data_IF_620211598012
#
_entry.id   IF_620211598012
#
_cell.length_a   1.000
_cell.length_b   1.000
_cell.length_c   1.000
_cell.angle_alpha   90.00
_cell.angle_beta   90.00
_cell.angle_gamma   90.00
#
_symmetry.space_group_name_H-M   'P 1'
#
loop_
_entity.id
_entity.type
_entity.pdbx_description
1 polymer ?
#
# COMPACT_ATOMS: atom_id res chain seq x y z
N UNK A 1 15.24 -22.53 -9.82
CA UNK A 1 14.76 -20.69 -10.03
C UNK A 1 15.82 -19.95 -10.20
N UNK A 2 16.09 -18.88 -10.90
CA UNK A 2 16.90 -17.63 -10.39
C UNK A 2 15.95 -17.00 -9.77
N UNK A 3 16.53 -16.53 -8.36
CA UNK A 3 15.98 -15.58 -7.50
C UNK A 3 15.81 -14.30 -8.24
N UNK A 4 14.67 -13.41 -8.63
CA UNK A 4 14.43 -11.99 -9.25
C UNK A 4 14.93 -11.72 -7.96
N UNK A 5 15.80 -10.22 -8.39
CA UNK A 5 15.72 -8.96 -7.25
C UNK A 5 14.59 -8.16 -7.44
N UNK A 6 14.28 -7.71 -6.22
CA UNK A 6 12.35 -7.07 -5.77
C UNK A 6 12.58 -5.95 -6.77
N UNK A 7 13.52 -5.38 -7.14
CA UNK A 7 13.12 -4.37 -8.42
C UNK A 7 12.44 -5.08 -10.03
N UNK A 8 13.54 -6.18 -10.18
CA UNK A 8 12.99 -7.09 -11.20
C UNK A 8 12.10 -7.81 -11.51
N UNK A 9 11.05 -7.87 -10.04
CA UNK A 9 10.02 -8.84 -10.11
C UNK A 9 8.77 -7.00 -9.66
N UNK A 10 9.26 -6.13 -9.48
CA UNK A 10 7.93 -5.30 -9.32
C UNK A 10 7.83 -5.09 -11.09
N UNK A 11 9.30 -4.50 -11.76
CA UNK A 11 8.57 -4.83 -13.15
C UNK A 11 7.98 -5.76 -13.68
N UNK A 12 8.70 -7.02 -13.85
CA UNK A 12 7.28 -7.83 -14.02
C UNK A 12 6.31 -7.89 -13.90
N UNK A 13 5.64 -7.82 -12.42
CA UNK A 13 4.49 -7.48 -12.54
C UNK A 13 3.86 -6.53 -12.53
N UNK A 14 4.48 -5.24 -13.11
CA UNK A 14 3.71 -3.94 -13.45
C UNK A 14 3.87 -3.90 -15.18
N UNK A 15 4.93 -4.52 -15.78
CA UNK A 15 4.35 -5.04 -17.44
C UNK A 15 2.81 -5.65 -17.56
N UNK A 16 2.97 -6.56 -16.91
CA UNK A 16 2.21 -7.77 -16.59
C UNK A 16 0.61 -6.75 -16.30
N UNK A 17 0.47 -6.35 -15.38
CA UNK A 17 -0.78 -5.25 -15.12
C UNK A 17 -1.05 -4.29 -16.17
N UNK A 18 -0.12 -3.42 -16.84
CA UNK A 18 0.23 -2.48 -17.51
C UNK A 18 0.19 -0.96 -16.52
N UNK A 19 0.94 -1.65 -15.47
CA UNK A 19 1.13 -0.56 -14.99
C UNK A 19 2.13 0.48 -15.44
N UNK A 20 2.33 1.71 -15.91
CA UNK A 20 3.24 2.03 -17.09
C UNK A 20 3.08 3.98 -16.28
N UNK A 21 4.50 4.93 -16.85
CA UNK A 21 4.53 6.04 -16.11
C UNK A 21 2.66 6.80 -16.51
N UNK A 22 2.03 6.43 -16.99
CA UNK A 22 0.82 7.57 -17.08
C UNK A 22 -0.22 6.81 -16.29
N UNK A 23 0.11 5.84 -15.32
CA UNK A 23 -0.52 4.87 -14.22
C UNK A 23 0.45 5.57 -12.99
N UNK A 24 1.47 6.10 -13.07
CA UNK A 24 2.31 6.42 -11.76
C UNK A 24 2.19 7.90 -11.77
N UNK A 25 1.75 8.38 -13.08
CA UNK A 25 1.09 10.03 -12.81
C UNK A 25 -0.59 10.29 -12.28
N UNK A 26 -1.43 9.17 -12.64
CA UNK A 26 -2.49 9.19 -12.20
C UNK A 26 -2.41 9.28 -10.93
N UNK A 27 -1.28 8.19 -9.66
CA UNK A 27 -1.67 7.92 -8.75
C UNK A 27 -1.25 9.37 -8.09
N UNK A 28 -0.05 10.48 -8.41
CA UNK A 28 0.54 11.61 -8.26
C UNK A 28 -0.52 12.66 -7.92
N UNK A 29 -1.29 12.99 -9.02
CA UNK A 29 -2.42 13.97 -9.52
C UNK A 29 -3.38 13.42 -8.11
N UNK A 30 -3.65 11.79 -7.90
CA UNK A 30 -4.83 11.40 -6.74
C UNK A 30 -4.14 11.93 -5.17
N UNK A 31 -2.84 12.40 -5.02
CA UNK A 31 -2.45 12.35 -4.02
C UNK A 31 -3.21 13.85 -3.58
N UNK A 32 -3.30 14.86 -4.71
CA UNK A 32 -3.33 16.04 -3.85
C UNK A 32 -5.06 16.22 -3.21
N UNK A 33 -5.63 14.91 -3.67
CA UNK A 33 -7.45 14.33 -3.40
C UNK A 33 -7.19 13.75 -2.03
N UNK A 34 -6.18 12.98 -1.77
CA UNK A 34 -6.07 12.22 -0.57
C UNK A 34 -4.93 12.68 0.57
N UNK A 35 -4.28 13.72 0.49
CA UNK A 35 -3.82 14.05 1.82
C UNK A 35 -4.75 15.43 2.38
N UNK A 36 -5.88 15.57 1.69
CA UNK A 36 -6.89 16.03 2.99
C UNK A 36 -7.78 15.45 4.09
N UNK A 37 -7.35 14.38 3.77
CA UNK A 37 -8.23 12.88 4.55
C UNK A 37 -6.83 11.94 5.09
N UNK A 38 -5.75 12.36 4.92
CA UNK A 38 -4.67 11.61 5.25
C UNK A 38 -4.64 10.98 6.85
N UNK A 39 -5.48 12.19 7.78
CA UNK A 39 -6.04 11.79 8.94
C UNK A 39 -6.87 10.35 8.96
N UNK A 40 -7.84 10.36 8.25
CA UNK A 40 -8.61 9.59 8.13
C UNK A 40 -8.08 8.02 7.61
N UNK A 41 -7.22 7.95 6.72
CA UNK A 41 -5.98 6.49 6.68
C UNK A 41 -5.69 6.06 8.21
N UNK A 42 -4.76 6.96 8.74
CA UNK A 42 -4.35 6.95 9.84
C UNK A 42 -5.54 6.03 10.53
N UNK A 43 -6.77 6.90 10.77
CA UNK A 43 -7.83 6.12 11.68
C UNK A 43 -8.20 5.03 10.93
N UNK A 44 -8.52 4.55 9.92
CA UNK A 44 -9.07 3.17 9.68
C UNK A 44 -7.89 2.20 9.90
N UNK A 45 -6.58 2.67 9.80
CA UNK A 45 -5.37 1.89 9.97
C UNK A 45 -5.37 1.33 11.43
N UNK A 46 -5.83 2.88 12.60
CA UNK A 46 -5.75 2.62 13.91
C UNK A 46 -6.94 1.37 14.22
N UNK A 47 -8.13 1.57 13.63
CA UNK A 47 -9.58 0.72 13.80
C UNK A 47 -9.23 -1.03 13.54
N UNK A 48 -8.31 -0.45 12.38
CA UNK A 48 -7.89 -1.92 12.27
C UNK A 48 -7.17 -2.66 12.55
N UNK A 49 -6.48 -1.73 13.71
CA UNK A 49 -5.34 -2.75 14.61
C UNK A 49 -6.12 -2.97 15.92
N UNK A 50 -7.18 -2.35 16.09
CA UNK A 50 -7.73 -3.00 17.20
C UNK A 50 -8.89 -3.23 17.56
N UNK A 51 -9.44 -4.40 16.12
CA UNK A 51 -10.63 -4.63 15.73
C UNK A 51 -10.02 -5.93 16.67
N UNK A 52 -11.04 -7.07 16.87
CA UNK A 52 -11.46 -8.11 17.57
C UNK A 52 -10.99 -8.87 16.38
N UNK A 53 -11.35 -8.96 15.00
CA UNK A 53 -10.81 -10.13 14.36
C UNK A 53 -9.55 -9.63 13.28
N UNK A 54 -8.44 -8.92 14.41
CA UNK A 54 -6.77 -8.62 14.43
C UNK A 54 -6.54 -9.02 15.01
N UNK A 55 -6.65 -9.85 16.28
CA UNK A 55 -6.36 -10.86 16.86
C UNK A 55 -6.21 -12.16 16.12
N UNK A 56 -6.79 -12.39 15.29
CA UNK A 56 -7.22 -13.98 14.00
C UNK A 56 -6.08 -13.84 13.56
N UNK A 57 -6.07 -12.70 13.14
CA UNK A 57 -4.99 -12.11 11.68
C UNK A 57 -3.48 -12.12 12.34
N UNK A 58 -3.07 -11.51 13.48
CA UNK A 58 -1.69 -11.11 13.94
C UNK A 58 -1.60 -11.96 15.01
N UNK A 59 -2.53 -12.66 15.92
CA UNK A 59 -2.41 -13.14 17.14
C UNK A 59 -2.55 -11.83 18.38
N UNK A 60 -2.03 -12.41 19.29
CA UNK A 60 -2.06 -11.26 20.81
C UNK A 60 -1.00 -10.76 20.42
N UNK A 61 -0.70 -8.95 19.78
CA UNK A 61 0.15 -8.56 19.91
C UNK A 61 -0.33 -7.42 20.94
N UNK A 62 0.83 -7.27 21.52
CA UNK A 62 0.84 -7.00 23.17
C UNK A 62 1.13 -4.95 21.98
N UNK A 63 0.79 -4.06 23.52
CA UNK A 63 0.60 -2.56 22.55
C UNK A 63 1.84 -1.95 22.10
N UNK A 64 3.64 -2.25 22.92
CA UNK A 64 4.41 -1.63 22.29
C UNK A 64 4.77 -2.44 20.87
N UNK A 65 4.19 -3.60 20.50
CA UNK A 65 4.28 -4.29 19.24
C UNK A 65 3.23 -3.73 18.37
N UNK A 66 2.06 -3.40 18.66
CA UNK A 66 0.86 -2.49 17.33
C UNK A 66 1.54 -1.01 17.20
N UNK A 67 1.50 -0.47 18.18
CA UNK A 67 2.58 1.10 17.97
C UNK A 67 3.87 0.92 17.06
N UNK A 68 4.33 -0.51 16.99
CA UNK A 68 5.52 -0.49 15.43
C UNK A 68 4.98 -0.81 14.58
N UNK A 69 4.20 -1.86 14.70
CA UNK A 69 3.52 -1.99 13.59
C UNK A 69 2.31 -0.92 12.63
N UNK A 70 2.05 0.00 13.33
CA UNK A 70 1.58 1.11 12.64
C UNK A 70 2.06 2.36 12.56
N UNK A 71 3.10 2.48 13.06
CA UNK A 71 4.40 2.99 12.19
C UNK A 71 5.05 2.62 10.87
N UNK A 72 5.16 1.79 11.19
CA UNK A 72 5.62 0.45 9.83
C UNK A 72 4.70 0.82 8.49
N UNK A 73 3.44 0.28 8.81
CA UNK A 73 2.46 0.52 7.79
C UNK A 73 2.53 2.36 7.18
N UNK A 74 2.62 3.23 8.47
CA UNK A 74 2.74 5.03 7.78
C UNK A 74 3.79 4.97 7.33
N UNK A 75 5.10 4.60 7.50
CA UNK A 75 6.06 4.69 6.90
C UNK A 75 5.86 4.35 5.37
N UNK A 76 5.80 2.88 5.19
CA UNK A 76 5.54 2.04 4.04
C UNK A 76 4.50 2.89 3.07
N UNK A 77 3.08 3.44 3.70
CA UNK A 77 2.39 4.21 3.05
C UNK A 77 3.05 5.64 2.30
N UNK A 78 3.71 6.05 3.00
CA UNK A 78 4.00 7.63 2.82
C UNK A 78 5.48 7.38 1.29
N UNK A 79 6.24 6.76 1.74
CA UNK A 79 6.91 5.74 0.72
C UNK A 79 6.62 5.56 -0.24
N UNK A 80 5.17 4.75 -0.43
CA UNK A 80 4.80 4.47 -1.75
C UNK A 80 4.30 5.64 -2.35
N UNK A 81 3.31 6.36 -1.57
CA UNK A 81 2.66 8.11 -2.16
C UNK A 81 3.99 8.76 -2.56
N UNK A 82 5.02 8.68 -2.16
CA UNK A 82 6.33 9.20 -3.21
C UNK A 82 6.40 9.11 -4.82
N UNK A 83 5.93 7.54 -4.87
CA UNK A 83 5.79 7.66 -6.70
C UNK A 83 7.50 7.48 -7.59
N UNK A 84 7.99 6.73 -6.35
CA UNK A 84 9.36 6.64 -7.35
C UNK A 84 9.90 5.42 -7.84
N UNK A 85 9.21 4.13 -6.91
CA UNK A 85 8.91 2.80 -6.89
C UNK A 85 10.35 2.33 -8.12
N UNK A 86 11.77 2.64 -7.17
CA UNK A 86 12.95 2.37 -7.84
C UNK A 86 13.43 1.32 -6.71
N UNK A 87 14.50 1.02 -7.29
CA UNK A 87 15.28 -0.13 -6.37
C UNK A 87 15.51 0.05 -5.20
N UNK A 88 15.66 1.40 -4.52
CA UNK A 88 15.66 1.55 -3.24
C UNK A 88 14.14 1.56 -2.33
N UNK A 89 13.16 1.83 -3.35
CA UNK A 89 11.97 0.86 -2.84
C UNK A 89 11.77 0.13 -2.65
N UNK A 90 11.43 -0.61 -3.55
CA UNK A 90 11.49 -2.17 -3.71
C UNK A 90 12.20 -3.00 -2.70
N UNK A 91 13.56 -2.82 -2.30
CA UNK A 91 14.81 -3.53 -1.62
C UNK A 91 13.86 -3.36 -0.14
N UNK A 92 13.55 -2.05 -0.01
CA UNK A 92 12.92 -1.38 1.40
C UNK A 92 11.76 -2.46 1.65
N UNK A 93 10.60 -2.56 0.84
CA UNK A 93 9.61 -2.84 0.53
C UNK A 93 9.39 -4.40 1.03
N UNK A 94 10.18 -5.12 0.41
CA UNK A 94 10.30 -6.35 0.55
C UNK A 94 11.13 -6.78 1.90
N UNK A 95 12.28 -6.41 2.49
CA UNK A 95 13.01 -6.09 3.58
C UNK A 95 12.25 -5.85 4.70
N UNK A 96 11.62 -5.00 5.00
CA UNK A 96 10.72 -4.61 5.96
C UNK A 96 9.44 -5.86 6.25
N UNK A 97 8.96 -5.96 4.69
CA UNK A 97 7.45 -7.19 5.24
C UNK A 97 8.14 -8.72 5.18
N UNK A 98 9.95 -8.75 4.83
CA UNK A 98 10.60 -9.87 5.24
C UNK A 98 10.19 -9.95 6.73
N UNK A 99 11.20 -9.03 7.55
CA UNK A 99 11.67 -9.10 8.75
C UNK A 99 10.65 -9.74 9.83
N UNK A 100 11.39 -10.66 10.57
CA UNK A 100 11.00 -12.15 11.20
C UNK A 100 10.18 -11.57 12.31
N UNK A 101 9.86 -10.43 13.06
CA UNK A 101 9.40 -9.80 13.94
C UNK A 101 7.58 -8.95 13.28
N UNK A 102 7.92 -8.79 11.66
CA UNK A 102 6.44 -7.90 11.20
C UNK A 102 5.43 -9.86 10.79
N UNK A 103 4.04 -10.06 11.23
CA UNK A 103 3.62 -10.34 11.02
C UNK A 103 2.83 -11.20 9.24
N UNK A 104 2.99 -12.11 9.31
CA UNK A 104 2.83 -12.59 6.99
C UNK A 104 1.60 -11.52 6.78
N UNK A 105 0.53 -10.87 7.54
CA UNK A 105 -0.71 -10.85 6.72
C UNK A 105 -0.43 -8.99 6.88
N UNK A 106 0.72 -8.20 7.85
CA UNK A 106 0.37 -7.10 8.06
C UNK A 106 0.48 -5.85 6.70
N UNK A 107 1.27 -6.35 5.84
CA UNK A 107 1.20 -5.47 4.36
C UNK A 107 -0.21 -5.76 3.60
N UNK A 108 -0.67 -7.28 3.81
CA UNK A 108 -1.92 -7.48 2.79
C UNK A 108 -2.78 -6.39 3.36
N UNK A 109 -3.02 -6.46 4.94
CA UNK A 109 -4.30 -5.68 5.34
C UNK A 109 -3.97 -4.40 5.19
N UNK A 110 -2.52 -3.51 5.32
CA UNK A 110 -2.39 -2.11 5.04
C UNK A 110 -2.79 -2.20 4.02
N UNK A 111 -2.43 -2.57 2.56
CA UNK A 111 -2.85 -2.27 1.55
C UNK A 111 -4.11 -2.51 0.93
N UNK A 112 -5.11 -3.58 2.10
CA UNK A 112 -6.61 -3.47 1.86
C UNK A 112 -6.87 -1.94 1.99
N UNK A 113 -6.86 -1.77 3.26
CA UNK A 113 -7.26 -0.59 4.01
C UNK A 113 -6.36 0.58 3.36
N UNK A 114 -5.46 0.73 2.54
CA UNK A 114 -5.14 2.17 1.76
C UNK A 114 -6.04 1.58 0.36
N UNK A 115 -6.30 0.78 -0.51
CA UNK A 115 -7.41 0.31 -1.46
C UNK A 115 -8.70 1.02 -1.02
N UNK A 116 -9.18 0.67 0.20
CA UNK A 116 -10.87 1.17 0.54
C UNK A 116 -10.39 2.42 0.75
N UNK A 117 -9.89 3.46 1.26
CA UNK A 117 -9.39 4.55 1.80
C UNK A 117 -9.49 5.33 0.24
N UNK A 118 -8.95 4.59 -1.05
CA UNK A 118 -8.60 5.42 -2.20
C UNK A 118 -9.74 5.15 -2.88
N UNK A 119 -10.89 4.01 -2.61
CA UNK A 119 -12.10 3.82 -3.50
C UNK A 119 -12.79 4.86 -2.57
N UNK A 120 -13.12 5.09 -1.55
CA UNK A 120 -14.00 6.14 -1.17
C UNK A 120 -13.93 7.25 -1.12
N UNK A 121 -12.44 8.25 -1.26
CA UNK A 121 -11.91 9.37 -1.56
C UNK A 121 -11.95 10.15 -2.36
N UNK A 122 -11.62 9.07 -3.70
CA UNK A 122 -11.48 9.87 -4.87
C UNK A 122 -12.93 9.66 -5.30
N UNK A 123 -13.64 9.10 -5.53
CA UNK A 123 -14.92 9.37 -5.70
C UNK A 123 -16.15 10.28 -5.61
N UNK A 124 -15.42 11.00 -4.14
CA UNK A 124 -16.17 12.04 -3.11
C UNK A 124 -15.59 13.46 -3.55
N UNK A 125 -14.26 13.31 -4.34
CA UNK A 125 -13.45 14.49 -4.51
C UNK A 125 -13.00 14.66 -6.14
N UNK A 126 -13.62 13.87 -7.23
CA UNK A 126 -13.10 14.11 -8.68
C UNK A 126 -14.35 13.76 -9.68
N UNK A 127 -15.02 14.73 -9.79
CA UNK A 127 -15.97 14.83 -10.80
C UNK A 127 -15.57 14.61 -11.99
N UNK A 128 -14.50 14.42 -12.89
CA UNK A 128 -14.00 13.95 -13.89
C UNK A 128 -13.90 12.31 -13.86
N UNK A 129 -14.86 12.14 -14.88
CA UNK A 129 -15.27 10.03 -14.55
C UNK A 129 -14.39 9.32 -14.96
N UNK A 130 -13.32 9.70 -16.23
CA UNK A 130 -12.23 9.38 -16.77
C UNK A 130 -10.72 9.40 -16.05
N UNK A 131 -10.84 10.66 -15.40
CA UNK A 131 -9.97 11.40 -14.40
C UNK A 131 -9.61 10.33 -13.14
N UNK A 132 -11.16 10.09 -13.10
CA UNK A 132 -11.37 9.03 -11.33
C UNK A 132 -11.03 7.55 -11.85
N UNK A 133 -11.43 6.96 -12.97
CA UNK A 133 -11.21 5.67 -13.50
C UNK A 133 -9.88 4.99 -13.99
N UNK A 134 -8.93 6.63 -14.05
CA UNK A 134 -7.54 6.06 -14.54
C UNK A 134 -6.53 6.17 -13.14
N UNK A 135 -7.13 7.44 -12.06
CA UNK A 135 -6.64 7.06 -10.55
C UNK A 135 -6.89 5.75 -9.92
N UNK A 136 -8.09 5.24 -10.21
CA UNK A 136 -8.57 3.99 -9.58
C UNK A 136 -7.84 2.98 -9.64
N UNK A 137 -8.05 2.89 -10.88
CA UNK A 137 -6.51 1.43 -11.65
C UNK A 137 -5.83 1.63 -11.62
N UNK A 138 -4.77 3.13 -11.68
CA UNK A 138 -3.90 2.84 -10.93
C UNK A 138 -3.45 2.33 -9.95
N UNK A 139 -3.92 2.58 -8.77
CA UNK A 139 -4.29 2.32 -7.35
C UNK A 139 -4.48 0.72 -7.35
N UNK A 140 -5.10 0.29 -7.61
CA UNK A 140 -5.90 -0.71 -7.95
C UNK A 140 -4.75 -2.04 -8.54
N UNK A 141 -3.84 -1.56 -9.57
CA UNK A 141 -2.71 -1.92 -9.89
C UNK A 141 -1.51 -2.33 -9.06
N UNK A 142 -1.01 -0.99 -8.60
CA UNK A 142 0.01 -0.55 -7.50
C UNK A 142 -0.44 -1.29 -6.40
N UNK A 143 -1.44 -1.82 -5.76
CA UNK A 143 -1.29 -2.50 -4.50
C UNK A 143 -1.38 -4.19 -4.82
N UNK A 144 -2.27 -4.51 -6.27
CA UNK A 144 -2.00 -5.66 -6.75
C UNK A 144 -0.33 -6.22 -6.79
N UNK A 145 0.97 -5.41 -7.68
CA UNK A 145 1.77 -5.32 -7.16
C UNK A 145 2.72 -5.38 -6.16
N UNK A 146 1.99 -4.29 -4.99
CA UNK A 146 2.70 -4.78 -3.87
C UNK A 146 2.64 -5.55 -2.95
N UNK A 147 1.07 -6.07 -3.00
CA UNK A 147 0.44 -7.28 -2.10
C UNK A 147 1.48 -8.69 -3.02
N UNK A 148 2.16 -8.49 -4.28
CA UNK A 148 2.48 -10.05 -4.19
C UNK A 148 4.30 -9.35 -3.96
N UNK A 149 4.55 -8.27 -4.16
CA UNK A 149 5.89 -8.04 -4.20
C UNK A 149 6.34 -8.41 -2.51
N UNK A 150 5.59 -7.98 -1.32
CA UNK A 150 5.95 -8.33 0.20
C UNK A 150 4.89 -9.19 0.54
N UNK A 151 4.64 -10.31 -0.60
CA UNK A 151 4.35 -11.64 0.19
C UNK A 151 5.69 -12.46 0.85
N UNK A 152 4.73 -12.99 2.10
CA UNK A 152 6.08 -13.97 3.00
C UNK A 152 6.06 -15.03 2.22
#
# INVERSE_FOLDING_TARGET
>A
MQQLSPKARFDALASVLSFDSASVDSIRHSISHLLKDVSELVRMVDVAMKSEGTLDVFGDVGEGTREKMQSLLASFIMRTINCNYDEEYCNYAVDVSSASDVPPNLFAVGLTIANEYVTQTLPASVDNTEQLTGMLSAWNRLTCILRELTRK
#
